data_IF_530001198443
#
_entry.id   IF_530001198443
#
_cell.length_a   1.000
_cell.length_b   1.000
_cell.length_c   1.000
_cell.angle_alpha   90.00
_cell.angle_beta   90.00
_cell.angle_gamma   90.00
#
_symmetry.space_group_name_H-M   'P 1'
#
loop_
_entity.id
_entity.type
_entity.pdbx_description
1 polymer ?
#
# COMPACT_ATOMS: atom_id res chain seq x y z
N UNK A 1 24.39 19.77 38.86
CA UNK A 1 24.68 18.89 37.57
C UNK A 1 23.97 18.36 36.43
N UNK A 2 23.28 19.01 35.92
CA UNK A 2 22.14 18.72 34.85
C UNK A 2 22.66 18.69 33.83
N UNK A 3 22.65 16.93 33.53
CA UNK A 3 23.02 16.65 31.87
C UNK A 3 22.42 17.20 31.19
N UNK A 4 22.92 17.67 30.51
CA UNK A 4 22.27 18.36 29.25
C UNK A 4 22.01 17.16 28.34
N UNK A 5 21.01 16.93 28.19
CA UNK A 5 20.20 16.28 27.59
C UNK A 5 20.47 16.62 25.92
N UNK A 6 20.95 15.73 24.72
CA UNK A 6 21.42 16.25 23.63
C UNK A 6 19.71 15.95 22.85
N UNK A 7 19.08 16.73 22.48
CA UNK A 7 18.09 16.63 21.39
C UNK A 7 18.04 15.52 20.48
N UNK A 8 17.37 14.38 20.52
CA UNK A 8 17.81 13.69 19.53
C UNK A 8 16.76 13.97 17.89
N UNK A 9 17.21 14.35 17.16
CA UNK A 9 16.84 14.80 15.78
C UNK A 9 16.42 13.63 14.67
N UNK A 10 15.21 13.58 14.48
CA UNK A 10 15.01 12.83 13.35
C UNK A 10 14.93 13.35 12.04
N UNK A 11 16.11 13.68 11.02
CA UNK A 11 15.87 14.09 9.92
C UNK A 11 15.58 13.08 8.75
N UNK A 12 14.06 13.25 8.17
CA UNK A 12 13.67 12.61 7.21
C UNK A 12 12.74 13.98 6.52
N UNK A 13 12.40 12.64 5.55
CA UNK A 13 11.58 13.32 3.72
C UNK A 13 10.24 13.52 4.43
N UNK A 14 9.81 12.51 4.77
CA UNK A 14 8.64 12.60 5.58
C UNK A 14 8.25 12.71 6.91
N UNK A 15 7.16 12.72 7.10
CA UNK A 15 6.58 12.54 8.61
C UNK A 15 6.83 11.24 8.94
N UNK A 16 7.15 11.29 9.93
CA UNK A 16 6.98 9.86 10.81
C UNK A 16 5.48 9.74 11.12
N UNK A 17 5.15 8.29 10.99
CA UNK A 17 3.88 7.62 11.24
C UNK A 17 3.64 7.16 12.52
N UNK A 18 4.99 7.06 13.12
CA UNK A 18 4.85 6.06 14.64
C UNK A 18 5.23 6.98 15.97
N UNK A 19 5.40 6.99 17.04
CA UNK A 19 5.79 7.07 18.00
C UNK A 19 7.40 7.74 18.23
N UNK A 20 7.59 8.86 18.37
CA UNK A 20 8.86 9.33 18.29
C UNK A 20 9.61 9.48 19.73
N UNK A 21 8.86 9.38 20.88
CA UNK A 21 9.58 9.01 21.95
C UNK A 21 9.88 10.90 22.30
N UNK A 22 11.28 10.61 22.87
CA UNK A 22 12.24 11.87 22.81
C UNK A 22 12.91 12.67 21.42
N UNK A 23 12.64 12.25 20.21
CA UNK A 23 13.17 12.48 18.97
C UNK A 23 12.55 13.33 18.71
N UNK A 24 13.05 14.49 17.83
CA UNK A 24 12.80 15.56 17.30
C UNK A 24 12.38 15.63 15.63
N UNK A 25 11.32 15.18 15.26
CA UNK A 25 10.98 15.53 13.41
C UNK A 25 12.17 16.94 12.86
N UNK A 26 12.44 16.42 12.03
CA UNK A 26 12.55 17.79 11.35
C UNK A 26 12.62 17.31 9.77
N UNK A 27 12.30 18.31 8.84
CA UNK A 27 11.90 17.54 7.54
C UNK A 27 13.00 18.13 6.75
N UNK A 28 13.05 17.69 5.70
CA UNK A 28 14.15 17.89 4.90
C UNK A 28 14.66 19.69 4.24
N UNK A 29 13.01 20.14 3.68
CA UNK A 29 12.12 21.52 3.72
C UNK A 29 12.99 22.15 4.39
N UNK A 30 12.84 22.38 6.47
CA UNK A 30 13.51 22.63 7.22
C UNK A 30 14.95 22.29 7.47
N UNK A 31 15.04 21.65 7.35
CA UNK A 31 16.89 21.78 7.12
C UNK A 31 17.69 22.68 6.29
N UNK A 32 17.09 22.30 5.01
CA UNK A 32 17.71 22.73 4.16
C UNK A 32 17.31 24.57 4.24
N UNK A 33 16.02 25.17 4.73
CA UNK A 33 16.41 26.39 4.96
C UNK A 33 17.09 26.83 6.13
N UNK A 34 16.99 26.09 7.29
CA UNK A 34 18.30 26.15 8.26
C UNK A 34 19.76 26.49 7.73
N UNK A 35 20.20 25.20 6.70
CA UNK A 35 21.36 25.95 5.76
C UNK A 35 21.69 27.28 5.36
N UNK A 36 20.57 27.43 4.71
CA UNK A 36 20.26 28.89 4.30
C UNK A 36 20.51 30.24 5.02
N UNK A 37 19.88 29.66 6.20
CA UNK A 37 19.72 31.21 7.00
C UNK A 37 21.05 31.01 7.35
N UNK A 38 22.02 29.99 8.29
CA UNK A 38 23.12 30.05 8.75
C UNK A 38 24.47 30.60 7.65
N UNK A 39 24.02 30.19 6.52
CA UNK A 39 24.98 30.71 5.41
C UNK A 39 25.64 32.02 5.42
N UNK A 40 26.90 32.50 5.47
CA UNK A 40 27.36 34.06 5.51
C UNK A 40 26.40 34.53 4.27
N UNK A 41 26.84 36.14 4.18
CA UNK A 41 26.38 36.38 2.96
C UNK A 41 27.46 36.26 1.72
N UNK A 42 28.46 35.98 1.72
CA UNK A 42 29.56 36.10 0.73
C UNK A 42 29.02 35.11 -0.48
N UNK A 43 30.43 34.71 -1.08
CA UNK A 43 30.25 33.93 -2.29
C UNK A 43 31.31 32.96 -2.67
N UNK A 44 31.58 32.27 -1.28
CA UNK A 44 32.97 31.53 -1.15
C UNK A 44 32.77 30.44 -1.84
N UNK A 45 33.68 29.18 -2.37
CA UNK A 45 33.39 28.30 -2.70
C UNK A 45 32.51 27.22 -1.73
N UNK A 46 33.13 26.64 -0.56
CA UNK A 46 32.18 26.49 0.83
C UNK A 46 30.85 27.01 0.52
N UNK A 47 30.25 28.35 0.95
CA UNK A 47 29.44 28.81 0.47
C UNK A 47 28.07 28.44 -0.25
N UNK A 48 28.83 28.59 -1.59
CA UNK A 48 28.18 28.14 -2.66
C UNK A 48 27.72 26.47 -2.88
N UNK A 49 28.78 26.05 -2.34
CA UNK A 49 28.54 24.89 -2.29
C UNK A 49 27.22 24.08 -1.01
N UNK A 50 27.17 24.64 -0.11
CA UNK A 50 26.33 25.07 0.99
C UNK A 50 24.99 25.27 0.49
N UNK A 51 25.24 26.24 -0.67
CA UNK A 51 23.52 27.01 -1.07
C UNK A 51 22.98 25.70 -2.22
N UNK A 52 23.99 25.19 -2.92
CA UNK A 52 23.51 24.19 -3.60
C UNK A 52 23.20 22.88 -3.21
N UNK A 53 23.97 22.55 -1.89
CA UNK A 53 23.44 21.47 -1.27
C UNK A 53 21.72 21.38 -0.61
N UNK A 54 21.70 22.56 -0.03
CA UNK A 54 20.45 23.04 0.14
C UNK A 54 19.20 23.10 -0.78
N UNK A 55 19.83 23.48 -1.88
CA UNK A 55 18.72 23.71 -3.31
C UNK A 55 18.60 21.88 -3.46
N UNK A 56 19.34 20.96 -3.61
CA UNK A 56 18.98 19.78 -3.93
C UNK A 56 18.52 19.05 -3.21
N UNK A 57 18.64 19.51 -1.79
CA UNK A 57 17.81 18.75 -0.79
C UNK A 57 16.24 19.29 -0.34
N UNK A 58 16.37 20.33 -0.67
CA UNK A 58 14.49 20.98 -1.37
C UNK A 58 13.92 20.53 -2.03
N UNK A 59 14.91 20.25 -3.42
CA UNK A 59 14.23 19.52 -4.40
C UNK A 59 13.70 17.87 -4.04
N UNK A 60 14.55 17.14 -3.36
CA UNK A 60 14.47 16.19 -2.99
C UNK A 60 12.80 16.40 -2.23
N UNK A 61 12.92 16.60 -1.40
CA UNK A 61 11.65 16.97 -0.22
C UNK A 61 10.52 17.15 -1.27
N UNK A 62 10.73 18.38 -2.44
CA UNK A 62 9.48 18.67 -3.47
C UNK A 62 9.48 17.41 -4.07
N UNK A 63 10.14 16.22 -4.32
CA UNK A 63 9.59 14.95 -5.28
C UNK A 63 9.27 14.43 -4.48
N UNK A 64 9.18 14.46 -3.41
CA UNK A 64 8.75 12.94 -2.85
C UNK A 64 7.47 13.42 -1.92
N UNK A 65 7.65 14.72 -1.80
CA UNK A 65 5.94 15.53 -1.35
C UNK A 65 5.22 15.60 -2.77
N UNK A 66 5.80 15.26 -3.86
CA UNK A 66 4.80 14.92 -4.66
C UNK A 66 4.01 13.45 -5.09
N UNK A 67 3.89 12.54 -4.39
CA UNK A 67 4.14 11.23 -3.95
C UNK A 67 2.97 11.50 -3.25
N UNK A 68 2.75 12.18 -1.72
CA UNK A 68 1.77 12.81 -1.40
C UNK A 68 0.03 12.79 -1.41
N UNK A 69 -0.30 11.72 -0.71
CA UNK A 69 -1.90 12.08 -1.29
C UNK A 69 -3.22 13.07 -0.83
N UNK A 70 -3.17 14.42 -1.87
CA UNK A 70 -3.28 15.80 -1.56
C UNK A 70 -4.99 16.07 -1.59
N UNK A 71 -6.07 15.08 -2.48
CA UNK A 71 -7.27 14.85 -2.60
C UNK A 71 -7.85 13.96 -2.91
N UNK A 72 -8.99 13.59 -2.39
CA UNK A 72 -9.74 12.43 -2.82
C UNK A 72 -10.22 12.24 -4.60
N UNK A 73 -9.92 13.47 -5.44
CA UNK A 73 -10.27 12.94 -6.50
C UNK A 73 -9.27 13.14 -7.52
N UNK A 74 -8.07 12.89 -6.48
CA UNK A 74 -6.43 12.68 -7.48
C UNK A 74 -6.61 10.69 -7.78
N UNK A 75 -5.55 10.66 -9.03
CA UNK A 75 -5.44 9.51 -9.45
C UNK A 75 -4.81 8.55 -8.40
N UNK A 76 -5.20 7.11 -8.28
CA UNK A 76 -3.94 6.51 -7.24
C UNK A 76 -2.85 6.16 -7.34
N UNK A 77 -2.14 6.56 -9.10
CA UNK A 77 -1.21 6.88 -9.29
C UNK A 77 -0.63 7.82 -9.73
N UNK A 78 0.50 7.85 -9.95
CA UNK A 78 1.29 9.32 -10.23
C UNK A 78 1.33 8.93 -11.52
N UNK A 79 1.02 9.64 -12.45
CA UNK A 79 0.81 10.05 -13.92
C UNK A 79 2.13 9.91 -14.88
N UNK A 80 2.22 8.86 -15.65
CA UNK A 80 3.07 8.63 -16.71
C UNK A 80 4.12 9.85 -17.34
N UNK A 81 3.30 10.87 -17.36
CA UNK A 81 3.57 12.28 -17.79
C UNK A 81 4.80 12.81 -16.61
N UNK A 82 4.35 12.69 -15.42
CA UNK A 82 5.15 13.61 -14.17
C UNK A 82 6.38 12.45 -14.28
N UNK A 83 6.13 11.20 -14.60
CA UNK A 83 6.87 10.46 -13.96
C UNK A 83 8.59 10.24 -15.34
N UNK A 84 7.74 10.14 -17.03
CA UNK A 84 8.81 10.62 -18.04
C UNK A 84 9.53 11.56 -17.65
N UNK A 85 9.47 12.96 -17.41
CA UNK A 85 10.53 13.71 -17.11
C UNK A 85 11.86 12.93 -16.01
N UNK A 86 12.08 11.75 -15.49
CA UNK A 86 12.74 11.19 -14.61
C UNK A 86 13.56 10.06 -15.14
N UNK A 87 14.27 10.54 -15.53
CA UNK A 87 15.63 9.47 -16.51
C UNK A 87 15.56 8.00 -15.84
N UNK A 88 16.01 8.21 -14.41
CA UNK A 88 16.26 6.76 -13.47
C UNK A 88 15.00 5.97 -13.07
N UNK A 89 14.94 4.90 -13.52
CA UNK A 89 13.99 3.95 -13.37
C UNK A 89 13.89 3.42 -12.46
N UNK A 90 15.51 3.70 -11.29
CA UNK A 90 15.12 3.36 -9.81
C UNK A 90 14.58 4.31 -9.13
N UNK A 91 14.37 5.61 -9.54
CA UNK A 91 13.91 6.83 -9.17
C UNK A 91 12.23 7.03 -9.21
N UNK A 92 12.09 6.40 -10.48
CA UNK A 92 10.51 6.25 -10.52
C UNK A 92 10.01 4.88 -9.90
N UNK A 93 11.11 4.13 -9.99
CA UNK A 93 10.25 3.11 -9.16
C UNK A 93 10.32 3.30 -7.31
N UNK A 94 11.08 3.97 -6.81
CA UNK A 94 11.22 4.62 -5.42
C UNK A 94 10.02 5.66 -5.24
N UNK A 95 9.57 6.08 -5.99
CA UNK A 95 8.64 7.58 -6.47
C UNK A 95 7.50 6.82 -6.03
N UNK A 96 6.94 5.40 -7.38
CA UNK A 96 6.03 4.65 -6.90
C UNK A 96 5.31 3.58 -5.56
N UNK A 97 6.49 3.12 -5.13
CA UNK A 97 7.13 3.09 -3.78
C UNK A 97 5.99 3.62 -2.76
N UNK A 98 7.09 4.99 -2.97
CA UNK A 98 6.80 6.38 -2.04
C UNK A 98 4.68 6.51 -1.98
N UNK A 99 4.67 7.03 -3.30
CA UNK A 99 3.13 6.97 -3.54
C UNK A 99 2.39 5.70 -3.49
N UNK A 100 2.28 4.16 -2.89
CA UNK A 100 1.44 3.13 -2.56
C UNK A 100 1.53 3.30 -1.44
N UNK A 101 2.93 3.52 -0.58
CA UNK A 101 2.97 3.42 0.99
C UNK A 101 1.94 5.07 1.44
N UNK A 102 1.67 6.10 0.72
CA UNK A 102 1.02 7.25 1.25
C UNK A 102 -0.25 6.78 1.38
N UNK A 103 -0.67 5.94 -0.38
CA UNK A 103 -2.29 5.45 -0.66
C UNK A 103 -3.08 4.44 0.41
N UNK A 104 -1.64 3.89 0.94
CA UNK A 104 -2.15 2.76 2.03
C UNK A 104 -2.37 3.58 3.64
N UNK A 105 -1.39 4.55 3.65
CA UNK A 105 -1.48 5.72 5.03
C UNK A 105 -3.45 6.02 4.93
N UNK A 106 -3.31 6.70 3.39
CA UNK A 106 -4.21 7.91 3.64
C UNK A 106 -5.75 6.71 3.40
N UNK A 107 -5.84 5.36 3.35
CA UNK A 107 -6.94 4.16 3.37
C UNK A 107 -6.62 3.97 4.99
N UNK A 108 -5.77 4.06 5.69
CA UNK A 108 -5.34 3.58 7.25
C UNK A 108 -5.89 4.38 8.23
N UNK A 109 -6.44 5.88 7.70
CA UNK A 109 -6.34 6.65 8.38
C UNK A 109 -7.99 7.12 8.17
N UNK A 110 -8.46 6.56 7.05
CA UNK A 110 -10.03 6.25 6.45
C UNK A 110 -10.74 5.40 7.18
N UNK A 111 -9.89 4.14 7.49
CA UNK A 111 -10.53 2.98 7.79
C UNK A 111 -9.53 2.25 8.90
N UNK A 112 -9.77 3.05 10.34
CA UNK A 112 -8.62 2.64 11.04
C UNK A 112 -9.21 1.06 11.78
N UNK A 113 -9.94 1.09 11.67
CA UNK A 113 -10.57 -0.62 11.76
C UNK A 113 -10.54 -1.54 11.20
N UNK A 114 -9.66 -1.48 10.51
CA UNK A 114 -8.60 -3.03 9.91
C UNK A 114 -8.01 -4.03 10.85
N UNK A 115 -8.64 -4.95 10.51
CA UNK A 115 -7.85 -6.07 11.39
C UNK A 115 -6.46 -5.57 11.25
N UNK A 116 -5.92 -5.41 10.14
CA UNK A 116 -4.27 -5.33 9.88
C UNK A 116 -4.26 -4.19 8.74
N UNK A 117 -3.52 -2.84 8.84
CA UNK A 117 -3.24 -1.51 7.92
C UNK A 117 -2.97 -2.13 6.76
N UNK A 118 -3.80 -1.55 5.97
CA UNK A 118 -3.12 -1.60 4.39
C UNK A 118 -2.08 -1.75 4.27
N UNK A 119 -1.17 -2.26 3.40
CA UNK A 119 0.10 -2.34 3.21
C UNK A 119 -0.29 -1.36 1.31
N UNK A 120 1.14 -0.36 1.50
CA UNK A 120 1.53 0.05 0.18
C UNK A 120 3.20 -0.56 0.10
N UNK A 121 3.29 -1.18 -1.15
CA UNK A 121 4.92 -1.46 -1.67
C UNK A 121 5.07 -1.59 -3.06
N UNK A 122 6.07 -2.53 -3.47
CA UNK A 122 5.94 -3.05 -5.04
C UNK A 122 5.81 -4.44 -5.15
N UNK A 123 5.21 -4.97 -6.30
CA UNK A 123 5.61 -6.63 -6.50
C UNK A 123 5.80 -6.57 -7.96
N UNK A 124 6.79 -7.44 -8.76
CA UNK A 124 7.28 -7.23 -9.73
C UNK A 124 7.30 -6.10 -10.84
N UNK A 125 8.30 -5.28 -10.32
CA UNK A 125 8.11 -3.62 -10.33
C UNK A 125 7.18 -2.73 -10.84
N UNK A 126 5.90 -3.26 -9.85
CA UNK A 126 4.67 -2.60 -10.18
C UNK A 126 4.20 -2.16 -8.79
N UNK A 127 3.76 -0.84 -8.41
CA UNK A 127 2.77 -0.49 -7.50
C UNK A 127 1.80 -1.04 -6.73
N UNK A 128 1.70 -1.56 -5.54
CA UNK A 128 0.75 -2.39 -5.19
C UNK A 128 0.66 -1.71 -3.78
N UNK A 129 -0.39 -1.49 -3.98
CA UNK A 129 -1.87 -1.61 -2.23
C UNK A 129 -2.68 -2.51 -1.68
N UNK A 130 -2.87 -3.27 -1.13
CA UNK A 130 -3.40 -4.27 -0.11
C UNK A 130 -3.70 -3.80 1.03
N UNK A 131 -5.35 -5.04 1.20
CA UNK A 131 -5.86 -4.94 2.64
C UNK A 131 -6.40 -6.35 2.68
N UNK A 132 -5.84 -7.20 3.86
CA UNK A 132 -6.46 -8.49 3.97
C UNK A 132 -6.52 -9.09 4.89
N UNK A 133 -7.92 -9.80 5.61
CA UNK A 133 -8.26 -9.51 6.63
C UNK A 133 -8.89 -10.76 6.79
N UNK A 134 -8.85 -11.99 7.99
CA UNK A 134 -8.70 -12.89 8.51
C UNK A 134 -10.31 -13.18 8.60
N UNK A 135 -10.65 -14.22 8.09
CA UNK A 135 -12.20 -14.71 8.80
C UNK A 135 -12.52 -16.14 8.89
N UNK A 136 -13.22 -16.86 9.43
CA UNK A 136 -13.55 -18.36 9.40
C UNK A 136 -14.95 -18.30 8.77
N UNK A 137 -15.23 -18.71 7.95
CA UNK A 137 -16.61 -18.14 6.83
C UNK A 137 -16.64 -19.69 5.44
N UNK A 138 -18.28 -20.59 6.00
CA UNK A 138 -18.32 -21.52 4.29
C UNK A 138 -17.71 -22.37 5.24
N UNK A 139 -17.25 -22.70 6.36
CA UNK A 139 -16.29 -23.62 6.92
C UNK A 139 -14.40 -23.90 6.91
N UNK A 140 -14.00 -22.72 6.37
CA UNK A 140 -12.87 -22.33 5.77
C UNK A 140 -12.16 -20.99 6.81
N UNK A 141 -10.97 -21.58 7.32
CA UNK A 141 -9.80 -20.10 7.42
C UNK A 141 -9.33 -19.70 6.41
N UNK A 142 -9.78 -18.36 5.66
CA UNK A 142 -9.30 -17.75 4.64
C UNK A 142 -8.63 -16.39 5.01
N UNK A 143 -7.84 -15.68 4.30
CA UNK A 143 -7.85 -14.20 4.32
C UNK A 143 -8.72 -13.53 3.25
N UNK A 144 -9.37 -12.92 3.33
CA UNK A 144 -10.28 -12.25 2.11
C UNK A 144 -10.10 -10.55 2.48
N UNK A 145 -10.26 -9.75 1.25
CA UNK A 145 -9.34 -8.88 0.81
C UNK A 145 -8.97 -8.71 -0.65
N UNK A 146 -8.42 -7.54 -0.70
CA UNK A 146 -8.00 -6.28 -1.99
C UNK A 146 -6.47 -6.61 -2.33
N UNK A 147 -6.34 -6.32 -3.58
CA UNK A 147 -4.87 -5.76 -3.93
C UNK A 147 -4.83 -4.92 -5.45
N UNK A 148 -4.56 -3.62 -5.17
CA UNK A 148 -4.69 -2.55 -6.59
C UNK A 148 -2.78 -2.48 -6.68
N UNK A 149 -3.19 -3.60 -7.93
CA UNK A 149 -1.05 -3.58 -8.62
C UNK A 149 -1.47 -2.78 -9.74
N UNK A 150 -0.41 -2.08 -9.97
CA UNK A 150 -0.77 -0.84 -11.24
C UNK A 150 -2.13 -1.14 -11.68
N UNK A 151 -2.75 -0.96 -12.77
CA UNK A 151 -4.25 -0.51 -13.31
C UNK A 151 -4.82 -1.72 -12.76
N UNK A 152 -4.83 -2.79 -11.90
CA UNK A 152 -5.95 -3.81 -12.08
C UNK A 152 -6.00 -4.14 -10.20
N UNK A 153 -7.19 -4.25 -10.05
CA UNK A 153 -7.94 -3.72 -8.78
C UNK A 153 -7.99 -5.24 -8.43
N UNK A 154 -8.10 -6.03 -7.69
CA UNK A 154 -8.17 -7.78 -7.64
C UNK A 154 -8.88 -8.11 -6.36
N UNK A 155 -10.21 -8.46 -6.50
CA UNK A 155 -10.50 -9.64 -5.85
C UNK A 155 -9.58 -10.77 -5.36
N UNK A 156 -9.31 -11.38 -3.93
CA UNK A 156 -8.33 -12.14 -3.65
C UNK A 156 -9.31 -12.90 -2.41
N UNK A 157 -8.71 -14.15 -2.39
CA UNK A 157 -8.78 -15.45 -1.53
C UNK A 157 -7.32 -16.31 -0.89
N UNK A 158 -7.19 -15.73 0.38
CA UNK A 158 -5.52 -16.60 0.70
C UNK A 158 -6.13 -17.97 1.18
N UNK A 159 -6.57 -18.86 1.06
CA UNK A 159 -6.67 -20.54 2.25
C UNK A 159 -5.27 -20.77 2.80
N UNK A 160 -6.02 -20.94 3.82
CA UNK A 160 -4.97 -21.52 5.14
C UNK A 160 -5.27 -23.19 5.01
N UNK A 161 -5.98 -23.44 4.51
CA UNK A 161 -5.96 -25.13 5.00
C UNK A 161 -4.55 -26.42 3.95
N UNK A 162 -4.33 -26.44 4.43
CA UNK A 162 -2.70 -27.54 4.18
C UNK A 162 -3.45 -27.86 2.99
N UNK A 163 -4.04 -29.07 2.83
CA UNK A 163 -4.94 -29.84 1.51
C UNK A 163 -5.02 -28.96 0.66
N UNK A 164 -5.62 -27.72 0.84
CA UNK A 164 -5.68 -26.86 -0.25
C UNK A 164 -4.43 -26.23 -0.88
N UNK A 165 -3.36 -25.86 -0.07
CA UNK A 165 -2.44 -24.80 -0.10
C UNK A 165 -1.38 -25.70 -0.44
N UNK A 166 -0.44 -25.41 -2.13
CA UNK A 166 0.07 -26.06 -2.73
C UNK A 166 0.35 -26.29 -3.77
N UNK A 167 1.16 -26.40 -4.91
CA UNK A 167 1.52 -26.40 -5.89
C UNK A 167 1.42 -27.64 -6.76
N UNK A 168 0.63 -28.41 -6.28
CA UNK A 168 0.61 -29.85 -6.64
C UNK A 168 -0.78 -29.34 -7.65
N UNK A 169 -1.47 -30.23 -8.59
CA UNK A 169 -1.85 -29.97 -9.92
C UNK A 169 -3.93 -30.35 -8.97
N UNK A 170 -3.43 -31.20 -7.77
CA UNK A 170 -4.73 -31.28 -7.13
C UNK A 170 -5.03 -30.39 -5.82
N UNK A 171 -4.12 -29.83 -5.00
CA UNK A 171 -4.44 -28.68 -4.32
C UNK A 171 -4.88 -27.92 -5.35
N UNK A 172 -4.17 -27.70 -6.53
CA UNK A 172 -4.92 -26.69 -7.49
C UNK A 172 -6.28 -26.71 -7.72
N UNK A 173 -6.40 -28.00 -8.28
CA UNK A 173 -7.88 -27.91 -8.99
C UNK A 173 -9.44 -28.06 -6.97
N UNK A 174 -8.50 -28.43 -6.22
CA UNK A 174 -9.15 -28.25 -4.56
C UNK A 174 -9.86 -26.57 -4.73
N UNK A 175 -8.44 -25.98 -5.22
CA UNK A 175 -8.67 -24.62 -5.07
C UNK A 175 -9.70 -23.80 -6.05
N UNK A 176 -9.60 -24.19 -7.39
CA UNK A 176 -10.28 -23.97 -8.22
C UNK A 176 -11.76 -24.27 -7.67
N UNK A 177 -12.60 -25.35 -7.54
CA UNK A 177 -13.96 -26.39 -7.29
C UNK A 177 -14.08 -25.05 -6.09
N UNK A 178 -13.49 -25.01 -5.26
CA UNK A 178 -13.71 -24.23 -3.99
C UNK A 178 -13.90 -22.87 -4.36
N UNK A 179 -13.21 -21.98 -4.90
CA UNK A 179 -13.63 -20.31 -5.49
C UNK A 179 -14.60 -20.65 -6.50
N UNK A 180 -15.06 -21.64 -7.35
CA UNK A 180 -16.11 -21.38 -8.28
C UNK A 180 -17.28 -21.99 -7.19
N UNK A 181 -17.22 -22.67 -5.83
CA UNK A 181 -18.18 -22.40 -5.13
C UNK A 181 -18.79 -21.12 -4.03
N UNK A 182 -17.72 -20.32 -4.09
CA UNK A 182 -17.83 -19.06 -3.55
C UNK A 182 -17.72 -17.89 -4.02
N UNK A 183 -18.46 -17.32 -5.26
CA UNK A 183 -18.04 -16.18 -6.08
C UNK A 183 -18.37 -15.19 -5.35
N UNK A 184 -19.13 -15.39 -4.21
CA UNK A 184 -19.07 -13.95 -3.36
C UNK A 184 -17.71 -13.58 -3.02
N UNK A 185 -16.98 -14.00 -2.82
CA UNK A 185 -16.10 -13.63 -2.43
C UNK A 185 -15.03 -13.18 -3.38
N UNK A 186 -15.32 -13.04 -4.34
CA UNK A 186 -14.24 -12.77 -5.73
C UNK A 186 -15.82 -11.45 -6.49
N UNK A 187 -16.67 -11.00 -5.96
CA UNK A 187 -17.43 -10.02 -6.23
C UNK A 187 -16.76 -8.43 -6.22
N UNK A 188 -17.04 -7.30 -7.26
CA UNK A 188 -16.20 -6.38 -7.29
C UNK A 188 -17.39 -5.10 -7.05
N UNK A 189 -16.77 -4.45 -5.66
CA UNK A 189 -17.95 -3.62 -5.48
C UNK A 189 -17.68 -2.13 -6.15
N UNK A 190 -19.05 -1.34 -6.14
CA UNK A 190 -18.91 -0.41 -6.75
C UNK A 190 -18.20 0.89 -6.38
N UNK A 191 -17.74 1.86 -6.61
CA UNK A 191 -17.97 2.40 -8.49
C UNK A 191 -17.36 0.99 -9.55
N UNK A 192 -16.29 0.06 -8.81
CA UNK A 192 -15.52 -0.59 -9.72
C UNK A 192 -16.58 -1.49 -11.15
N UNK A 193 -15.66 -1.83 -12.25
CA UNK A 193 -16.38 -2.44 -13.40
C UNK A 193 -16.41 -4.13 -12.75
N UNK A 194 -17.55 -4.13 -13.44
CA UNK A 194 -18.20 -5.48 -12.68
C UNK A 194 -17.49 -7.08 -14.11
N UNK A 195 -17.69 -6.45 -14.92
CA UNK A 195 -16.55 -7.31 -15.83
C UNK A 195 -15.05 -7.63 -15.59
N UNK A 196 -15.25 -8.79 -15.19
CA UNK A 196 -13.57 -9.39 -15.08
C UNK A 196 -13.08 -9.01 -16.31
N UNK A 197 -11.36 -8.96 -15.85
CA UNK A 197 -10.22 -8.72 -16.90
C UNK A 197 -9.79 -10.42 -16.96
N UNK A 198 -9.24 -10.53 -18.50
CA UNK A 198 -8.09 -11.78 -18.35
C UNK A 198 -9.15 -13.08 -19.26
N UNK A 199 -8.59 -14.18 -20.05
CA UNK A 199 -9.70 -14.95 -20.47
C UNK A 199 -9.92 -15.79 -19.71
N UNK A 200 -9.28 -15.98 -18.24
CA UNK A 200 -9.97 -16.89 -17.11
C UNK A 200 -10.41 -16.62 -16.17
N UNK A 201 -11.40 -16.95 -15.60
CA UNK A 201 -12.37 -17.02 -14.63
C UNK A 201 -12.12 -16.83 -13.45
N UNK A 202 -10.63 -17.62 -13.36
CA UNK A 202 -9.62 -17.05 -12.11
C UNK A 202 -8.11 -16.85 -12.58
N UNK A 203 -7.46 -15.89 -12.39
CA UNK A 203 -6.20 -15.34 -13.10
C UNK A 203 -4.81 -16.62 -12.51
N UNK A 204 -4.91 -16.80 -11.22
CA UNK A 204 -3.98 -17.45 -10.70
C UNK A 204 -3.94 -18.09 -9.54
N UNK A 205 -2.80 -19.30 -8.88
CA UNK A 205 -3.30 -19.96 -8.04
C UNK A 205 -1.57 -20.58 -7.14
N UNK A 206 -1.31 -19.47 -6.81
CA UNK A 206 0.08 -20.04 -5.93
C UNK A 206 -0.07 -19.53 -4.48
N UNK A 207 0.91 -20.47 -3.81
CA UNK A 207 0.53 -21.68 -3.60
C UNK A 207 -0.85 -21.76 -2.81
N UNK A 208 -1.72 -20.63 -2.20
CA UNK A 208 -2.89 -20.60 -1.71
C UNK A 208 -3.82 -19.26 -2.42
N UNK A 209 -3.01 -18.38 -3.11
CA UNK A 209 -3.77 -17.19 -3.54
C UNK A 209 -4.68 -17.47 -4.75
N UNK A 210 -5.94 -17.24 -4.62
CA UNK A 210 -6.36 -17.34 -5.69
C UNK A 210 -7.59 -15.51 -6.05
N UNK A 211 -7.39 -14.94 -7.34
CA UNK A 211 -8.06 -13.42 -7.48
C UNK A 211 -8.56 -13.52 -8.99
N UNK A 212 -9.69 -12.20 -9.12
CA UNK A 212 -10.33 -12.00 -10.41
C UNK A 212 -9.73 -10.68 -10.09
N UNK A 213 -9.96 -9.83 -11.16
CA UNK A 213 -9.44 -8.72 -11.33
C UNK A 213 -10.35 -7.72 -12.02
N UNK A 214 -9.96 -6.45 -12.41
CA UNK A 214 -10.85 -5.58 -13.19
C UNK A 214 -9.41 -4.18 -13.39
N UNK A 215 -9.91 -3.90 -14.35
CA UNK A 215 -8.94 -2.96 -14.91
C UNK A 215 -9.32 -1.61 -14.51
N UNK A 216 -8.80 -0.50 -13.84
CA UNK A 216 -9.01 0.44 -13.32
C UNK A 216 -7.60 1.50 -13.38
N UNK A 217 -7.65 1.87 -14.59
CA UNK A 217 -6.67 3.19 -15.23
C UNK A 217 -6.79 4.29 -14.81
N UNK A 218 -8.19 4.64 -14.38
CA UNK A 218 -8.21 6.13 -14.00
C UNK A 218 -8.49 5.87 -12.27
N UNK A 219 -8.66 4.97 -11.84
CA UNK A 219 -9.40 5.08 -10.26
C UNK A 219 -8.96 6.01 -9.82
N UNK A 220 -9.54 6.66 -8.87
CA UNK A 220 -9.25 7.93 -7.66
C UNK A 220 -9.20 7.22 -6.17
N UNK A 221 -8.40 8.12 -5.46
CA UNK A 221 -8.55 7.74 -4.20
C UNK A 221 -9.62 7.58 -3.68
N UNK A 222 -10.91 8.35 -3.77
CA UNK A 222 -12.08 8.38 -3.79
C UNK A 222 -12.82 7.02 -4.11
N UNK A 223 -12.48 6.74 -5.17
CA UNK A 223 -13.11 4.99 -5.59
C UNK A 223 -12.68 4.26 -4.89
N UNK A 224 -11.08 4.12 -4.64
CA UNK A 224 -9.96 3.06 -4.03
C UNK A 224 -10.61 3.18 -2.38
N UNK A 225 -11.04 3.93 -1.60
CA UNK A 225 -11.70 4.14 -0.42
C UNK A 225 -12.88 3.93 -0.22
N UNK A 226 -13.85 3.99 -1.19
CA UNK A 226 -15.03 3.50 -1.34
C UNK A 226 -15.29 1.69 -1.61
N UNK A 227 -14.44 1.21 -2.43
CA UNK A 227 -13.96 -0.14 -2.75
C UNK A 227 -13.71 -0.62 -1.91
N UNK A 228 -12.76 -0.11 -0.35
CA UNK A 228 -11.99 -0.66 0.12
C UNK A 228 -13.02 -0.70 1.46
N UNK A 229 -13.78 0.28 1.93
CA UNK A 229 -14.43 0.10 2.64
C UNK A 229 -15.88 -0.77 2.65
N UNK A 230 -16.49 -1.23 1.46
CA UNK A 230 -16.97 -1.71 0.67
C UNK A 230 -17.25 -3.70 0.78
N UNK A 231 -15.31 -3.61 0.41
CA UNK A 231 -14.95 -5.20 0.55
C UNK A 231 -14.29 -5.09 2.47
N UNK A 232 -14.29 -3.77 3.16
CA UNK A 232 -14.02 -4.50 4.23
C UNK A 232 -15.38 -4.63 5.27
N UNK A 233 -16.96 -3.62 4.66
CA UNK A 233 -18.02 -4.26 5.27
C UNK A 233 -18.73 -5.62 4.99
N UNK A 234 -18.15 -6.23 3.52
CA UNK A 234 -18.42 -7.52 3.10
C UNK A 234 -17.94 -8.55 4.26
N UNK A 235 -16.59 -8.24 5.15
CA UNK A 235 -16.06 -8.98 5.19
C UNK A 235 -16.39 -9.23 6.63
N UNK A 236 -16.84 -8.44 6.93
CA UNK A 236 -17.47 -8.36 8.49
C UNK A 236 -18.80 -8.94 8.47
N UNK A 237 -19.23 -8.71 7.67
CA UNK A 237 -20.60 -9.79 7.38
C UNK A 237 -20.19 -10.99 7.16
N UNK A 238 -19.40 -11.64 6.48
CA UNK A 238 -19.09 -13.11 6.51
C UNK A 238 -18.57 -13.70 8.04
N UNK A 239 -17.92 -12.57 8.84
CA UNK A 239 -17.33 -12.59 9.85
C UNK A 239 -18.75 -12.63 11.00
N UNK A 240 -19.98 -12.27 10.87
CA UNK A 240 -21.42 -12.12 11.31
C UNK A 240 -21.93 -13.35 11.26
N UNK A 241 -22.04 -14.01 10.12
CA UNK A 241 -22.39 -15.13 9.55
C UNK A 241 -21.53 -16.65 9.41
N UNK A 242 -20.19 -15.93 10.10
CA UNK A 242 -19.71 -17.70 10.77
C UNK A 242 -19.35 -17.94 11.53
N UNK A 243 -19.64 -19.03 11.60
CA UNK A 243 -19.03 -19.88 13.24
C UNK A 243 -18.20 -19.72 14.07
N UNK A 244 -17.76 -19.30 15.36
CA UNK A 244 -16.66 -18.78 15.90
C UNK A 244 -15.47 -20.00 15.96
N UNK A 245 -14.63 -20.39 15.15
CA UNK A 245 -13.74 -21.02 14.75
C UNK A 245 -12.13 -20.43 15.24
N UNK A 246 -12.02 -20.83 16.46
CA UNK A 246 -10.57 -20.16 16.34
C UNK A 246 -9.50 -20.00 15.37
N UNK A 247 -8.93 -18.91 15.83
CA UNK A 247 -7.73 -18.65 14.15
C UNK A 247 -6.38 -19.59 14.57
N UNK A 248 -6.22 -20.45 13.82
CA UNK A 248 -5.09 -21.38 13.53
C UNK A 248 -3.36 -20.97 13.74
N UNK A 249 -2.87 -20.99 14.67
CA UNK A 249 -1.16 -20.16 15.21
C UNK A 249 -0.18 -19.78 14.36
N UNK A 250 -0.85 -20.88 12.90
CA UNK A 250 0.45 -20.67 11.75
C UNK A 250 -0.20 -19.52 10.35
N UNK A 251 -1.19 -19.04 10.83
CA UNK A 251 -2.07 -18.30 9.70
C UNK A 251 -1.48 -17.32 9.73
N UNK A 252 -0.37 -16.83 9.92
CA UNK A 252 0.29 -15.50 9.92
C UNK A 252 0.36 -15.08 8.71
N UNK A 253 -0.01 -14.13 8.27
CA UNK A 253 0.39 -13.15 6.61
C UNK A 253 1.57 -13.31 6.16
N UNK A 254 2.47 -13.96 6.01
CA UNK A 254 3.70 -13.62 5.15
C UNK A 254 3.10 -12.63 3.40
N UNK A 255 3.98 -11.71 3.83
CA UNK A 255 3.53 -10.76 2.65
C UNK A 255 4.40 -11.12 1.31
N UNK A 256 3.43 -11.39 0.80
CA UNK A 256 3.83 -11.91 -1.34
C UNK A 256 5.47 -11.10 -1.77
#
# INVERSE_FOLDING_TARGET
MVARTTPLVLLSVSAPDFDLGTWRYLSYAEFGARILEALPADSSYEVETMRRYAALISDLHQLVSATDVRSDNEPVWLSETLLSSISSSQMRAALHKARAQRVARALNDFLPELEQPAAGGMSNATPLVESFEYVYTRGQHVHLGWQLQGNQFRRAVVYHDQSIAGRSQESRRLREDISRRHPEFYAFPMPLPQVPGGRKEFNHFAPSFVYRYVKTPDLTISDLKAAASAVHGEIEQHRAEGSVEPRPIDTARTAP
#
